data_IF_401459052463
#
_entry.id   IF_401459052463
#
_cell.length_a   1.000
_cell.length_b   1.000
_cell.length_c   1.000
_cell.angle_alpha   90.00
_cell.angle_beta   90.00
_cell.angle_gamma   90.00
#
_symmetry.space_group_name_H-M   'P 1'
#
loop_
_entity.id
_entity.type
_entity.pdbx_description
1 polymer ?
#
# COMPACT_ATOMS: atom_id res chain seq x y z
N UNK A 1 -14.45 -32.46 5.54
CA UNK A 1 -15.77 -32.08 4.21
C UNK A 1 -14.86 -30.51 3.90
N UNK A 2 -14.47 -30.67 2.79
CA UNK A 2 -13.87 -29.37 2.64
C UNK A 2 -14.80 -28.69 1.58
N UNK A 3 -15.65 -27.81 2.11
CA UNK A 3 -16.30 -26.80 1.72
C UNK A 3 -15.79 -26.03 1.17
N UNK A 4 -15.59 -26.14 -0.08
CA UNK A 4 -15.11 -25.05 -1.28
C UNK A 4 -16.07 -23.58 -1.51
N UNK A 5 -15.99 -22.70 -0.81
CA UNK A 5 -16.62 -21.85 -0.97
C UNK A 5 -16.45 -21.46 -2.46
N UNK A 6 -17.52 -21.60 -3.81
CA UNK A 6 -17.44 -20.67 -4.89
C UNK A 6 -17.80 -19.71 -4.78
N UNK A 7 -17.50 -18.81 -4.98
CA UNK A 7 -17.80 -17.45 -4.99
C UNK A 7 -18.08 -17.27 -6.26
N UNK A 8 -19.03 -17.14 -6.90
CA UNK A 8 -18.92 -16.71 -8.94
C UNK A 8 -18.48 -15.01 -8.41
N UNK A 9 -17.26 -14.95 -8.93
CA UNK A 9 -16.68 -14.24 -9.20
C UNK A 9 -17.27 -13.81 -11.14
N UNK A 10 -17.96 -12.88 -10.89
CA UNK A 10 -18.55 -12.05 -11.84
C UNK A 10 -17.37 -11.13 -12.31
N UNK A 11 -16.79 -11.17 -13.00
CA UNK A 11 -15.50 -10.65 -13.81
C UNK A 11 -15.88 -9.65 -14.72
N UNK A 12 -16.88 -9.04 -14.44
CA UNK A 12 -17.33 -7.67 -15.26
C UNK A 12 -15.89 -6.73 -15.59
N UNK A 13 -15.38 -6.75 -16.71
CA UNK A 13 -14.35 -5.45 -16.71
C UNK A 13 -14.75 -4.15 -16.54
N UNK A 14 -14.96 -3.92 -15.39
CA UNK A 14 -15.39 -2.19 -15.97
C UNK A 14 -14.55 -1.18 -16.59
N UNK A 15 -14.95 -1.57 -18.04
CA UNK A 15 -14.83 -0.60 -19.25
C UNK A 15 -14.70 0.84 -18.37
N UNK A 16 -13.68 1.47 -17.92
CA UNK A 16 -13.85 2.87 -17.85
C UNK A 16 -12.75 3.40 -16.36
N UNK A 17 -12.60 2.24 -16.00
CA UNK A 17 -11.29 2.80 -14.36
C UNK A 17 -9.19 1.90 -15.56
N UNK A 18 -9.30 3.07 -15.84
CA UNK A 18 -7.84 2.84 -16.49
C UNK A 18 -7.37 3.71 -15.33
N UNK A 19 -5.66 3.50 -14.84
CA UNK A 19 -4.81 3.94 -13.94
C UNK A 19 -3.85 4.77 -15.16
N UNK A 20 -4.48 6.57 -15.11
CA UNK A 20 -4.78 6.96 -16.36
C UNK A 20 -3.84 8.28 -15.65
N UNK A 21 -2.98 8.29 -14.81
CA UNK A 21 -2.14 9.16 -14.02
C UNK A 21 -1.05 9.41 -14.95
N UNK A 22 -0.09 10.96 -15.39
CA UNK A 22 0.90 11.00 -15.56
C UNK A 22 2.33 9.23 -15.13
N UNK A 23 2.25 9.70 -13.79
CA UNK A 23 2.96 8.68 -13.26
C UNK A 23 2.93 7.36 -13.73
N UNK A 24 2.19 6.37 -13.85
CA UNK A 24 1.67 4.87 -14.19
C UNK A 24 1.91 4.87 -15.26
N UNK A 25 1.73 6.33 -16.38
CA UNK A 25 2.34 6.17 -18.01
C UNK A 25 3.41 6.24 -18.01
N UNK A 26 4.20 6.85 -17.22
CA UNK A 26 5.84 6.83 -17.52
C UNK A 26 6.33 5.47 -16.84
N UNK A 27 5.90 4.56 -15.64
CA UNK A 27 5.99 3.67 -15.34
C UNK A 27 5.78 2.40 -16.09
N UNK A 28 5.10 2.43 -16.78
CA UNK A 28 4.66 1.73 -17.62
C UNK A 28 4.95 1.75 -19.30
N UNK A 29 5.59 2.02 -19.40
CA UNK A 29 6.57 2.15 -20.92
C UNK A 29 7.65 1.73 -21.19
N UNK A 30 7.51 0.54 -21.32
CA UNK A 30 8.42 -0.58 -21.50
C UNK A 30 8.94 -0.72 -22.50
N UNK A 31 8.87 -0.11 -23.74
CA UNK A 31 9.39 0.85 -24.99
C UNK A 31 11.02 0.91 -24.16
N UNK A 32 11.22 1.09 -23.60
CA UNK A 32 12.40 1.91 -23.05
C UNK A 32 13.44 0.50 -22.78
N UNK A 33 12.79 -0.50 -22.60
CA UNK A 33 13.71 -2.11 -22.60
C UNK A 33 14.09 -2.59 -23.77
N UNK A 34 13.56 -1.73 -24.98
CA UNK A 34 13.77 -2.11 -26.08
C UNK A 34 15.27 -2.29 -26.92
N UNK A 35 15.75 -3.53 -27.23
CA UNK A 35 17.37 -3.19 -27.45
C UNK A 35 18.34 -3.50 -26.21
N UNK A 36 17.57 -3.70 -25.42
CA UNK A 36 18.27 -3.78 -24.02
C UNK A 36 18.78 -5.29 -23.47
N UNK A 37 19.79 -5.82 -22.79
CA UNK A 37 19.70 -7.11 -22.42
C UNK A 37 18.95 -7.44 -21.26
N UNK A 38 17.71 -8.19 -20.90
CA UNK A 38 17.49 -8.15 -19.57
C UNK A 38 18.10 -9.96 -19.16
N UNK A 39 18.42 -9.91 -17.59
CA UNK A 39 18.96 -10.88 -16.87
C UNK A 39 17.19 -11.00 -16.21
N UNK A 40 16.27 -12.41 -16.36
CA UNK A 40 15.47 -12.47 -15.36
C UNK A 40 15.93 -12.88 -13.94
N UNK A 41 15.33 -12.46 -12.37
CA UNK A 41 15.37 -12.96 -11.83
C UNK A 41 14.94 -14.36 -11.15
N UNK A 42 15.18 -14.87 -10.48
CA UNK A 42 15.12 -16.25 -10.11
C UNK A 42 14.48 -16.21 -8.64
N UNK A 43 13.32 -16.58 -8.06
CA UNK A 43 12.37 -16.21 -6.73
C UNK A 43 13.62 -16.79 -5.49
N UNK A 44 14.17 -15.79 -4.99
CA UNK A 44 14.70 -15.51 -3.59
C UNK A 44 13.62 -14.97 -2.81
N UNK A 45 13.61 -15.40 -1.40
CA UNK A 45 12.72 -15.36 -0.30
C UNK A 45 14.21 -15.14 0.80
N UNK A 46 13.79 -13.84 1.75
CA UNK A 46 14.77 -13.17 2.53
C UNK A 46 13.94 -12.64 3.64
N UNK A 47 14.27 -13.23 4.61
CA UNK A 47 14.06 -12.45 6.38
C UNK A 47 14.13 -11.13 6.31
N UNK A 48 13.22 -9.99 6.65
CA UNK A 48 13.43 -9.02 7.19
C UNK A 48 13.95 -8.18 8.58
N UNK A 49 14.78 -8.21 8.61
CA UNK A 49 15.64 -7.95 10.37
C UNK A 49 14.83 -6.49 10.61
N UNK A 50 14.77 -6.32 12.24
CA UNK A 50 14.16 -5.56 13.20
C UNK A 50 14.88 -4.28 12.91
N UNK A 51 14.53 -2.60 12.43
CA UNK A 51 15.32 -1.54 12.19
C UNK A 51 15.48 -0.51 13.33
N UNK A 52 14.44 -0.63 14.30
CA UNK A 52 14.56 0.19 15.32
C UNK A 52 14.13 -0.66 16.52
N UNK A 53 15.28 0.14 17.97
CA UNK A 53 14.81 -0.22 19.02
C UNK A 53 14.49 1.18 19.42
N UNK A 54 13.67 1.39 21.00
CA UNK A 54 13.21 2.68 21.53
C UNK A 54 13.81 2.17 23.12
N UNK A 55 14.45 2.89 23.02
CA UNK A 55 15.18 2.96 25.17
C UNK A 55 13.50 3.50 25.82
N UNK A 56 13.52 2.77 26.70
CA UNK A 56 12.14 2.47 27.59
C UNK A 56 11.59 3.26 29.20
N UNK A 57 10.39 4.05 29.45
CA UNK A 57 9.69 4.03 30.32
C UNK A 57 8.99 3.29 30.48
N UNK A 58 8.15 3.13 31.35
CA UNK A 58 7.17 1.72 31.15
C UNK A 58 6.09 2.29 30.28
N UNK A 59 5.24 1.29 29.67
CA UNK A 59 4.19 1.68 28.76
C UNK A 59 2.62 1.84 29.60
N UNK A 60 2.48 3.03 29.68
CA UNK A 60 1.24 3.35 30.60
C UNK A 60 -0.26 3.12 28.91
N UNK A 61 -0.43 2.17 28.74
CA UNK A 61 -1.46 1.98 28.03
C UNK A 61 -2.78 2.38 28.79
N UNK A 62 -3.63 3.07 27.84
CA UNK A 62 -5.02 3.03 28.04
C UNK A 62 -6.04 1.72 26.86
N UNK A 63 -6.08 1.04 27.18
CA UNK A 63 -7.00 0.09 26.96
C UNK A 63 -8.44 -0.09 27.00
N UNK A 64 -8.87 -0.46 26.07
CA UNK A 64 -10.57 0.06 26.11
C UNK A 64 -11.62 -1.26 25.39
N UNK A 65 -12.05 -2.20 26.17
CA UNK A 65 -13.08 -3.26 25.48
C UNK A 65 -14.08 -2.55 24.94
N UNK A 66 -14.43 -2.44 23.42
CA UNK A 66 -15.60 -2.18 22.44
C UNK A 66 -16.09 -3.22 21.90
N UNK A 67 -17.57 -3.06 21.98
CA UNK A 67 -18.60 -3.92 21.60
C UNK A 67 -18.37 -3.47 19.41
N UNK A 68 -18.41 -4.86 18.67
CA UNK A 68 -18.36 -4.38 17.30
C UNK A 68 -19.94 -4.00 16.78
N UNK A 69 -19.73 -2.94 16.18
CA UNK A 69 -21.30 -2.26 15.56
C UNK A 69 -21.43 -3.08 14.01
N UNK A 70 -22.20 -3.21 14.07
CA UNK A 70 -22.75 -3.80 12.24
C UNK A 70 -22.81 -2.35 11.62
N UNK A 71 -22.37 -2.11 10.61
CA UNK A 71 -22.27 -1.20 9.65
C UNK A 71 -22.99 -1.47 8.58
N UNK A 72 -23.61 -0.84 7.90
CA UNK A 72 -24.77 -0.96 6.38
C UNK A 72 -23.28 0.01 5.33
N UNK A 73 -22.62 -0.35 4.89
CA UNK A 73 -21.93 0.46 4.09
C UNK A 73 -20.93 -0.09 2.97
N UNK A 74 -20.44 0.42 2.07
CA UNK A 74 -19.63 -0.45 1.49
C UNK A 74 -17.74 -0.29 2.05
N UNK A 75 -17.67 -1.83 2.22
CA UNK A 75 -16.27 -2.00 2.56
C UNK A 75 -15.37 -2.65 1.09
N UNK A 76 -14.31 -1.56 1.30
CA UNK A 76 -13.16 -1.67 0.04
C UNK A 76 -12.03 -2.13 0.43
N UNK A 77 -11.70 -3.25 -0.11
CA UNK A 77 -9.78 -3.62 0.30
C UNK A 77 -9.53 -3.15 -0.72
N UNK A 78 -7.95 -2.70 -0.81
CA UNK A 78 -6.96 -2.21 -2.18
C UNK A 78 -5.50 -2.93 -1.74
N UNK A 79 -4.85 -3.33 -2.59
CA UNK A 79 -4.15 -4.18 -2.60
C UNK A 79 -3.55 -4.95 -3.63
N UNK A 80 -1.63 -4.28 -3.61
CA UNK A 80 -0.83 -4.44 -4.57
C UNK A 80 -0.01 -5.66 -4.17
N UNK A 81 0.29 -5.78 -5.17
CA UNK A 81 2.25 -6.88 -5.54
C UNK A 81 2.87 -6.92 -6.58
N UNK A 82 4.04 -6.46 -6.38
CA UNK A 82 5.23 -6.41 -7.18
C UNK A 82 6.29 -7.31 -7.04
N UNK A 83 6.61 -7.84 -8.41
CA UNK A 83 7.80 -9.04 -8.35
C UNK A 83 8.70 -8.54 -8.95
N UNK A 84 9.87 -8.25 -9.02
CA UNK A 84 11.06 -8.28 -9.83
C UNK A 84 10.93 -9.73 -11.03
N UNK A 85 11.27 -8.91 -12.02
CA UNK A 85 11.36 -9.94 -13.55
C UNK A 85 12.40 -10.22 -13.54
N UNK A 86 13.49 -9.21 -14.38
CA UNK A 86 14.91 -8.87 -14.26
C UNK A 86 15.59 -7.58 -14.52
N UNK A 87 16.55 -8.07 -14.99
CA UNK A 87 17.11 -6.33 -14.59
C UNK A 87 18.09 -6.15 -15.97
N UNK A 88 18.45 -4.75 -16.42
CA UNK A 88 19.29 -4.28 -17.14
C UNK A 88 20.80 -3.68 -16.95
N UNK A 89 22.10 -3.19 -17.36
CA UNK A 89 22.60 -2.83 -17.18
C UNK A 89 22.26 -1.31 -16.36
N UNK A 90 21.01 -0.67 -17.09
CA UNK A 90 20.82 0.42 -16.62
C UNK A 90 19.98 0.90 -15.55
N UNK A 91 18.73 -0.64 -15.62
CA UNK A 91 17.59 -0.72 -14.89
C UNK A 91 17.03 -1.74 -14.92
N UNK A 92 15.34 -1.62 -13.98
CA UNK A 92 14.99 -3.02 -13.43
C UNK A 92 13.70 -3.39 -14.36
N UNK A 93 13.22 -4.54 -14.29
CA UNK A 93 11.77 -4.71 -14.74
C UNK A 93 10.80 -5.45 -13.85
N UNK A 94 10.04 -4.74 -13.63
CA UNK A 94 9.06 -5.31 -12.58
C UNK A 94 7.63 -5.56 -12.98
N UNK A 95 7.10 -6.53 -12.16
CA UNK A 95 5.00 -7.13 -12.60
C UNK A 95 4.53 -6.42 -11.33
N UNK A 96 3.69 -4.97 -12.15
CA UNK A 96 2.81 -4.96 -10.86
C UNK A 96 1.64 -5.41 -10.79
N UNK A 97 0.74 -6.07 -9.75
CA UNK A 97 -0.99 -6.05 -10.15
C UNK A 97 -1.66 -5.91 -9.04
N UNK A 98 -2.59 -5.14 -9.08
CA UNK A 98 -3.32 -4.46 -7.90
C UNK A 98 -4.93 -5.07 -8.36
N UNK A 99 -5.48 -5.46 -6.87
CA UNK A 99 -6.39 -5.92 -6.39
C UNK A 99 -7.76 -5.13 -5.86
N UNK A 100 -8.52 -4.73 -5.87
CA UNK A 100 -9.96 -4.06 -5.26
C UNK A 100 -11.23 -4.72 -5.32
N UNK A 101 -11.51 -5.09 -3.90
CA UNK A 101 -12.16 -6.02 -3.79
C UNK A 101 -13.59 -4.91 -2.67
N UNK A 102 -14.76 -5.17 -3.33
CA UNK A 102 -16.09 -4.61 -2.48
C UNK A 102 -17.13 -4.89 -2.12
N UNK A 103 -17.31 -4.99 -0.65
CA UNK A 103 -18.13 -5.66 0.02
C UNK A 103 -18.98 -4.95 0.30
N UNK A 104 -20.33 -5.29 0.35
CA UNK A 104 -21.43 -4.84 1.00
C UNK A 104 -22.26 -5.25 1.57
N UNK A 105 -23.29 -4.72 2.50
CA UNK A 105 -24.39 -5.81 3.05
C UNK A 105 -24.02 -7.21 3.50
N UNK A 106 -23.26 -7.22 3.85
CA UNK A 106 -22.30 -8.85 4.30
C UNK A 106 -22.20 -9.87 2.87
N UNK A 107 -22.20 -9.40 1.77
CA UNK A 107 -22.14 -10.10 0.46
C UNK A 107 -20.77 -9.32 -0.22
N UNK A 108 -20.32 -10.03 -1.04
CA UNK A 108 -19.38 -10.00 -2.12
C UNK A 108 -19.46 -9.21 -3.21
N UNK A 109 -19.67 -8.14 -3.51
CA UNK A 109 -20.71 -6.99 -4.39
C UNK A 109 -19.66 -7.11 -5.97
N UNK A 110 -17.91 -6.46 -5.50
CA UNK A 110 -17.50 -6.53 -7.33
C UNK A 110 -15.99 -6.80 -6.94
N UNK A 111 -15.22 -7.10 -7.45
CA UNK A 111 -13.83 -7.22 -7.87
C UNK A 111 -13.26 -6.42 -8.92
N UNK A 112 -11.83 -6.23 -8.95
CA UNK A 112 -11.45 -5.23 -9.63
C UNK A 112 -10.20 -5.54 -9.65
N UNK A 113 -9.20 -6.04 -10.90
CA UNK A 113 -8.33 -6.56 -11.15
C UNK A 113 -7.61 -5.54 -11.99
N UNK A 114 -6.42 -4.88 -11.56
CA UNK A 114 -5.65 -3.44 -12.64
C UNK A 114 -4.29 -4.50 -13.14
N UNK A 115 -4.09 -4.97 -13.92
CA UNK A 115 -2.79 -5.33 -14.72
C UNK A 115 -3.02 -6.57 -14.68
N UNK A 116 -1.90 -7.86 -15.28
CA UNK A 116 -0.10 -7.52 -14.37
C UNK A 116 0.39 -5.92 -15.97
N UNK A 117 0.78 -5.08 -14.97
CA UNK A 117 1.70 -4.30 -15.76
C UNK A 117 2.93 -4.32 -15.79
N UNK A 118 3.60 -4.32 -16.89
CA UNK A 118 5.06 -4.36 -16.43
C UNK A 118 5.82 -2.77 -16.94
N UNK A 119 6.39 -3.14 -15.66
CA UNK A 119 7.15 -2.08 -15.42
C UNK A 119 9.06 -1.57 -15.06
N UNK A 120 9.17 -0.73 -16.14
CA UNK A 120 10.75 -0.35 -15.93
C UNK A 120 10.73 0.65 -15.62
N UNK A 121 12.09 0.96 -14.54
CA UNK A 121 12.30 1.62 -13.61
C UNK A 121 14.22 1.87 -14.03
N UNK A 122 14.73 2.80 -14.43
CA UNK A 122 16.10 3.56 -14.13
C UNK A 122 15.62 4.82 -14.14
N UNK A 123 17.41 5.45 -14.01
CA UNK A 123 17.21 7.00 -13.27
C UNK A 123 16.52 7.75 -13.81
N UNK A 124 16.43 7.82 -15.29
CA UNK A 124 16.05 8.78 -16.26
C UNK A 124 14.28 8.67 -15.72
N UNK A 125 13.86 7.32 -15.65
CA UNK A 125 12.47 7.50 -15.35
C UNK A 125 12.19 8.13 -14.13
N UNK A 126 12.93 7.60 -13.43
CA UNK A 126 12.85 8.41 -11.33
C UNK A 126 13.15 9.76 -11.55
N UNK A 127 13.58 10.50 -12.32
CA UNK A 127 14.37 12.00 -12.57
C UNK A 127 13.21 12.14 -13.22
N UNK A 128 12.42 11.91 -14.59
CA UNK A 128 11.31 12.41 -15.03
C UNK A 128 9.65 12.53 -13.88
N UNK A 129 9.79 11.52 -13.05
CA UNK A 129 8.83 11.19 -12.23
C UNK A 129 8.73 12.54 -10.86
N UNK A 130 9.50 12.28 -10.57
CA UNK A 130 10.19 13.62 -9.23
C UNK A 130 10.73 14.72 -9.97
N UNK A 131 10.44 15.20 -11.44
CA UNK A 131 10.87 16.68 -11.84
C UNK A 131 10.43 17.51 -10.88
N UNK A 132 11.12 18.65 -10.73
CA UNK A 132 11.48 19.21 -9.98
C UNK A 132 11.10 19.35 -8.16
N UNK A 133 11.24 17.90 -7.62
CA UNK A 133 10.94 17.34 -6.51
C UNK A 133 12.41 17.77 -5.77
N UNK A 134 12.55 18.28 -4.81
CA UNK A 134 13.83 18.42 -4.12
C UNK A 134 14.23 17.04 -3.20
N UNK A 135 13.93 15.76 -3.33
CA UNK A 135 14.23 14.29 -3.15
C UNK A 135 14.22 13.62 -3.83
N UNK A 136 14.27 14.13 -5.44
CA UNK A 136 14.92 13.27 -6.73
C UNK A 136 15.95 12.90 -6.58
N UNK A 137 16.99 13.06 -6.31
CA UNK A 137 18.68 12.74 -6.24
C UNK A 137 18.56 11.43 -5.20
N UNK A 138 18.24 12.08 -3.99
CA UNK A 138 17.19 10.44 -2.89
C UNK A 138 17.06 9.51 -3.37
N UNK A 139 15.58 9.66 -3.93
CA UNK A 139 15.45 8.72 -4.48
C UNK A 139 15.94 7.64 -5.19
N UNK A 140 16.41 8.45 -6.67
CA UNK A 140 17.06 7.86 -7.78
C UNK A 140 18.27 7.38 -6.60
N UNK A 141 19.05 7.98 -6.08
CA UNK A 141 20.13 6.86 -5.14
C UNK A 141 19.33 5.65 -4.22
N UNK A 142 18.59 5.54 -4.23
CA UNK A 142 17.86 4.38 -2.62
C UNK A 142 17.42 3.40 -4.06
N UNK A 143 16.89 3.56 -5.09
CA UNK A 143 16.66 3.16 -6.21
C UNK A 143 17.79 1.90 -6.54
N UNK A 144 18.55 2.46 -7.14
CA UNK A 144 19.63 2.29 -7.63
C UNK A 144 20.85 1.24 -6.53
N UNK A 145 20.49 1.72 -5.26
CA UNK A 145 20.91 0.89 -4.18
C UNK A 145 20.87 -0.45 -4.03
N UNK A 146 19.26 -0.76 -4.29
CA UNK A 146 18.24 -1.81 -3.32
C UNK A 146 16.80 -1.52 -4.00
N UNK A 147 16.73 -2.76 -5.03
CA UNK A 147 15.34 -3.58 -5.69
C UNK A 147 14.23 -3.58 -5.16
N UNK A 148 14.20 -3.84 -3.72
CA UNK A 148 13.63 -3.85 -2.83
C UNK A 148 12.75 -2.67 -2.46
N UNK A 149 13.53 -1.83 -3.05
CA UNK A 149 13.23 0.25 -2.28
C UNK A 149 12.14 0.46 -4.09
N UNK A 150 12.68 0.02 -4.96
CA UNK A 150 12.09 0.14 -6.13
C UNK A 150 10.32 -0.50 -6.37
N UNK A 151 10.52 -1.98 -5.68
CA UNK A 151 9.55 -2.56 -5.53
C UNK A 151 8.39 -1.91 -4.53
N UNK A 152 8.79 -1.30 -3.24
CA UNK A 152 7.67 -0.69 -2.51
C UNK A 152 7.42 0.85 -3.11
N UNK A 153 8.38 1.51 -3.83
CA UNK A 153 8.14 2.82 -4.56
C UNK A 153 6.98 2.45 -5.58
N UNK A 154 7.19 1.62 -6.28
CA UNK A 154 6.44 1.21 -7.58
C UNK A 154 4.84 0.80 -6.88
N UNK A 155 4.81 -0.33 -5.69
CA UNK A 155 3.38 -0.62 -4.71
C UNK A 155 3.13 0.91 -4.48
N UNK A 156 3.31 1.92 -4.42
CA UNK A 156 2.98 3.39 -3.56
C UNK A 156 2.23 3.75 -4.45
N UNK A 157 2.94 3.82 -5.19
CA UNK A 157 2.78 4.68 -6.23
C UNK A 157 0.67 4.29 -7.20
N UNK A 158 0.86 2.51 -7.19
CA UNK A 158 -0.14 2.09 -7.88
C UNK A 158 -1.40 2.10 -6.74
N UNK A 159 -0.90 1.63 -5.39
CA UNK A 159 -1.91 2.02 -4.35
C UNK A 159 -2.49 3.30 -3.92
N UNK A 160 -1.70 4.20 -4.25
CA UNK A 160 -2.08 5.85 -3.91
C UNK A 160 -2.68 6.03 -5.10
N UNK A 161 -2.96 5.79 -6.27
CA UNK A 161 -3.72 6.29 -7.26
C UNK A 161 -4.67 5.30 -7.34
N UNK A 162 -4.84 4.03 -6.90
CA UNK A 162 -6.20 3.54 -6.87
C UNK A 162 -7.16 4.12 -5.48
N UNK A 163 -6.76 4.22 -4.31
CA UNK A 163 -6.86 4.93 -3.48
C UNK A 163 -7.47 6.68 -3.59
N UNK A 164 -6.60 7.05 -4.38
CA UNK A 164 -7.18 8.38 -4.90
C UNK A 164 -8.42 8.34 -5.98
N UNK A 165 -8.61 7.22 -7.08
CA UNK A 165 -9.30 7.03 -7.69
C UNK A 165 -11.07 6.29 -6.96
N UNK A 166 -10.52 5.21 -6.19
CA UNK A 166 -11.93 4.93 -5.29
C UNK A 166 -12.32 5.91 -4.01
N UNK A 167 -11.53 6.68 -3.93
CA UNK A 167 -11.97 7.34 -3.04
C UNK A 167 -12.88 9.10 -3.41
N UNK A 168 -12.71 9.19 -4.59
CA UNK A 168 -13.07 9.93 -5.26
C UNK A 168 -14.62 9.20 -5.43
N UNK A 169 -14.76 8.37 -6.29
CA UNK A 169 -16.06 7.59 -6.69
C UNK A 169 -16.86 6.99 -5.65
N UNK A 170 -16.24 6.50 -4.19
CA UNK A 170 -17.25 6.26 -3.46
C UNK A 170 -18.21 7.02 -2.59
N UNK A 171 -18.57 6.62 -2.25
CA UNK A 171 -19.74 7.72 -0.66
C UNK A 171 -19.98 6.89 0.11
N UNK A 172 -19.57 7.39 2.07
CA UNK A 172 -19.96 7.02 3.04
C UNK A 172 -19.40 5.46 2.90
N UNK A 173 -18.42 4.90 2.98
CA UNK A 173 -17.76 3.77 2.80
C UNK A 173 -16.37 3.74 3.69
N UNK A 174 -16.10 2.25 4.05
CA UNK A 174 -15.15 2.19 4.62
C UNK A 174 -13.98 1.71 3.33
N UNK A 175 -13.03 2.03 3.19
CA UNK A 175 -11.99 1.76 2.30
C UNK A 175 -10.51 1.17 3.45
N UNK A 176 -10.06 -0.10 3.11
CA UNK A 176 -9.05 -0.82 4.10
C UNK A 176 -7.87 -0.92 2.67
N UNK A 177 -6.80 -0.04 3.70
CA UNK A 177 -5.15 -0.37 2.38
C UNK A 177 -4.59 -1.46 3.20
N UNK A 178 -4.12 -2.01 2.60
CA UNK A 178 -2.73 -3.24 3.46
C UNK A 178 -1.54 -2.25 3.85
N UNK A 179 -1.14 -2.41 4.96
CA UNK A 179 -0.04 -1.25 5.86
C UNK A 179 -0.41 -0.11 6.43
N UNK A 180 0.18 0.75 7.09
CA UNK A 180 0.32 1.54 7.47
C UNK A 180 -0.38 2.94 6.80
N UNK A 181 -1.24 3.87 7.32
CA UNK A 181 -1.32 4.96 6.75
C UNK A 181 -0.22 6.11 7.06
N UNK A 182 0.82 5.82 6.25
CA UNK A 182 1.47 6.50 6.93
C UNK A 182 2.09 7.70 5.42
N UNK A 183 2.57 9.11 5.29
CA UNK A 183 2.73 9.77 4.75
C UNK A 183 3.74 9.73 4.86
N UNK A 184 5.14 9.83 3.45
CA UNK A 184 6.46 9.66 3.20
C UNK A 184 6.86 10.50 2.41
N UNK A 185 8.39 11.39 2.63
CA UNK A 185 8.74 12.19 2.23
C UNK A 185 9.12 11.67 0.35
N UNK A 186 8.53 10.25 -0.12
CA UNK A 186 8.63 10.63 -1.36
C UNK A 186 7.31 10.07 -1.93
N UNK A 187 6.57 10.41 -1.08
CA UNK A 187 5.32 10.93 -2.08
C UNK A 187 5.06 11.79 -2.94
N UNK A 188 4.54 11.66 -4.40
CA UNK A 188 4.03 12.97 -5.26
C UNK A 188 3.06 14.03 -4.61
N UNK A 189 2.96 15.16 -4.70
CA UNK A 189 1.92 16.33 -4.34
C UNK A 189 0.83 15.60 -4.19
N UNK A 190 0.59 15.20 -6.42
CA UNK A 190 -0.76 14.88 -6.84
C UNK A 190 -1.08 13.51 -6.01
N UNK A 191 -0.31 12.09 -5.68
CA UNK A 191 -0.94 11.40 -5.04
C UNK A 191 -0.45 11.40 -3.52
N UNK A 192 -0.41 12.28 -2.70
CA UNK A 192 0.07 12.38 -1.64
C UNK A 192 -1.40 11.76 -0.96
N UNK A 193 -0.39 10.89 0.22
CA UNK A 193 -1.96 10.45 1.24
C UNK A 193 -2.69 11.60 2.07
N UNK A 194 -2.27 12.67 2.24
CA UNK A 194 -3.08 14.02 2.86
C UNK A 194 -3.88 14.47 1.74
N UNK A 195 -3.51 14.39 0.62
CA UNK A 195 -4.73 14.53 -0.52
C UNK A 195 -5.59 14.05 -0.36
N UNK A 196 -4.92 12.70 -1.01
CA UNK A 196 -6.21 11.49 -0.78
C UNK A 196 -7.62 11.07 0.49
N UNK A 197 -6.59 11.33 1.73
CA UNK A 197 -7.19 11.64 2.95
C UNK A 197 -8.79 12.75 2.98
N UNK A 198 -7.99 13.76 2.63
CA UNK A 198 -9.21 15.41 2.36
C UNK A 198 -9.83 14.50 0.97
N UNK A 199 -9.74 14.19 0.16
CA UNK A 199 -11.03 13.56 -0.84
C UNK A 199 -11.72 12.83 -0.26
N UNK A 200 -11.15 11.59 0.49
CA UNK A 200 -12.29 10.45 1.05
C UNK A 200 -13.34 11.20 2.28
N UNK A 201 -12.45 12.10 3.27
CA UNK A 201 -13.50 12.96 3.94
C UNK A 201 -14.31 13.71 3.38
N UNK A 202 -14.02 14.39 2.16
CA UNK A 202 -15.32 14.91 1.60
C UNK A 202 -16.55 14.45 1.22
N UNK A 203 -15.91 13.31 0.72
CA UNK A 203 -17.21 11.78 0.24
C UNK A 203 -17.66 11.12 1.06
N UNK A 204 -17.92 11.62 2.55
CA UNK A 204 -17.73 10.62 3.66
C UNK A 204 -17.61 9.46 4.21
N UNK A 205 -16.32 8.91 3.30
CA UNK A 205 -15.40 7.63 3.38
C UNK A 205 -14.77 7.79 4.31
N UNK A 206 -14.38 6.57 5.04
CA UNK A 206 -13.29 6.35 6.49
C UNK A 206 -12.46 5.78 5.77
N UNK A 207 -11.03 5.96 5.86
CA UNK A 207 -10.08 5.39 5.08
C UNK A 207 -9.19 4.36 6.23
N UNK A 208 -8.76 3.16 6.17
CA UNK A 208 -8.29 2.77 7.24
C UNK A 208 -6.94 1.67 7.01
N UNK A 209 -5.93 1.66 7.49
CA UNK A 209 -4.66 0.49 7.43
C UNK A 209 -4.39 -0.39 8.05
N UNK A 210 -4.53 -1.07 7.30
CA UNK A 210 -4.63 -2.90 7.84
C UNK A 210 -3.09 -3.23 8.22
N UNK A 211 -2.08 -2.86 9.08
CA UNK A 211 -0.82 -3.16 9.24
C UNK A 211 -0.85 -5.11 10.13
N UNK A 212 -0.34 -5.81 9.25
CA UNK A 212 0.31 -7.04 9.59
C UNK A 212 0.46 -7.17 10.32
N UNK A 213 1.75 -6.68 10.64
CA UNK A 213 2.94 -6.86 11.37
C UNK A 213 3.87 -5.68 11.19
N UNK A 214 4.32 -5.08 12.70
CA UNK A 214 5.01 -3.80 12.87
C UNK A 214 7.03 -3.96 13.02
N UNK A 215 7.18 -3.27 12.25
CA UNK A 215 9.08 -3.59 12.70
C UNK A 215 9.45 -2.83 13.89
N UNK A 216 8.35 -2.01 14.40
CA UNK A 216 8.69 -1.16 15.46
C UNK A 216 8.28 -2.25 16.93
N UNK A 217 9.50 -1.97 17.79
CA UNK A 217 9.64 -2.73 18.87
C UNK A 217 8.64 -2.54 20.30
N UNK A 218 8.24 -1.28 19.66
CA UNK A 218 7.13 -0.77 20.71
C UNK A 218 5.90 -1.22 20.73
N UNK A 219 5.19 -1.76 19.39
CA UNK A 219 4.23 -2.02 18.95
C UNK A 219 4.36 -3.41 18.85
N UNK A 220 4.91 -4.50 18.81
CA UNK A 220 4.90 -5.52 19.17
C UNK A 220 4.95 -6.01 20.27
N UNK A 221 5.30 -4.85 21.61
CA UNK A 221 5.16 -4.98 23.00
C UNK A 221 3.92 -5.14 23.41
N UNK A 222 3.09 -3.54 23.01
CA UNK A 222 1.72 -3.54 22.58
C UNK A 222 0.78 -5.04 22.37
N UNK A 223 1.24 -5.24 21.56
CA UNK A 223 0.48 -6.37 20.66
C UNK A 223 0.65 -8.04 21.56
N UNK A 224 1.90 -7.71 21.94
CA UNK A 224 2.18 -9.31 23.04
C UNK A 224 1.01 -8.64 24.49
N UNK A 225 1.55 -7.60 24.92
CA UNK A 225 0.32 -7.40 25.92
C UNK A 225 -1.29 -7.67 25.83
N UNK A 226 -1.62 -7.14 24.41
CA UNK A 226 -2.84 -7.11 24.11
C UNK A 226 -3.36 -8.85 24.15
N UNK A 227 -2.37 -9.79 23.53
CA UNK A 227 -2.94 -11.38 23.73
C UNK A 227 -2.65 -11.73 25.03
N UNK A 228 -1.95 -11.38 26.52
CA UNK A 228 -2.63 -11.37 27.42
C UNK A 228 -3.73 -11.30 27.88
N UNK A 229 -4.42 -10.52 27.47
CA UNK A 229 -5.90 -9.66 27.87
C UNK A 229 -7.08 -11.22 28.25
N UNK A 230 -7.94 -11.65 28.69
CA UNK A 230 -9.09 -12.28 28.80
C UNK A 230 -10.17 -11.73 28.00
N UNK A 231 -10.34 -10.60 27.26
CA UNK A 231 -10.98 -10.18 26.54
C UNK A 231 -10.71 -8.98 25.41
N UNK A 232 -11.52 -9.45 24.27
CA UNK A 232 -11.82 -9.05 23.26
C UNK A 232 -13.12 -8.68 22.36
N UNK A 233 -13.10 -7.83 21.61
CA UNK A 233 -12.01 -7.29 20.55
C UNK A 233 -11.44 -5.28 22.11
N UNK A 234 -10.60 -5.45 21.81
CA UNK A 234 -9.58 -4.25 22.50
C UNK A 234 -9.38 -2.95 21.69
N UNK A 235 -9.48 -1.71 21.95
CA UNK A 235 -9.00 -0.32 21.05
C UNK A 235 -7.76 0.28 22.25
N UNK A 236 -6.88 0.52 21.18
CA UNK A 236 -5.36 1.31 22.35
C UNK A 236 -5.28 2.36 21.23
N UNK A 237 -5.07 3.67 22.40
CA UNK A 237 -4.16 4.34 22.04
C UNK A 237 -3.09 4.67 22.32
N UNK A 238 -2.50 4.46 21.13
CA UNK A 238 -0.60 4.64 20.79
C UNK A 238 -0.05 6.05 20.65
N UNK A 239 -0.99 7.13 20.31
CA UNK A 239 -0.25 8.08 19.34
C UNK A 239 0.76 8.88 20.50
N UNK A 240 0.28 8.57 21.29
CA UNK A 240 1.79 9.49 22.26
C UNK A 240 2.70 8.28 22.41
N UNK A 241 3.04 7.78 22.08
CA UNK A 241 4.09 6.28 21.88
C UNK A 241 4.81 6.35 20.68
N UNK A 242 3.97 6.92 19.25
CA UNK A 242 4.19 7.27 17.99
C UNK A 242 4.74 8.57 18.18
N UNK A 243 4.31 9.29 19.10
CA UNK A 243 4.92 10.96 18.42
C UNK A 243 6.07 10.98 18.42
N UNK A 244 6.86 10.45 18.79
CA UNK A 244 8.69 10.43 18.99
C UNK A 244 9.22 9.88 17.72
N UNK A 245 8.28 9.14 17.11
CA UNK A 245 8.46 8.27 16.18
C UNK A 245 8.45 8.07 14.62
N UNK A 246 7.41 9.22 14.48
CA UNK A 246 6.70 9.40 13.26
C UNK A 246 7.24 10.86 12.74
N UNK A 247 8.03 11.22 12.78
CA UNK A 247 8.91 12.53 11.98
C UNK A 247 8.86 12.40 10.52
#
# INVERSE_FOLDING_TARGET
MNNKINVPVNQTPITGLSLSSNIISHLTDYRRVFGKKVVFHERSGGELKPIFSINHSPLQLQIEPFEPVKVDCNIVGIDSSCIAIGETEEGCLYSVKSGVFVYSSSRPKNYYSFGPYVVYIDDDVIRQIYRGNSVREKVVRLVALDSEYAKKLIRLFFEREILRQFSSMLRDSIILVDGSLKSTSLELDDISLKKILEISLENGNVVVGLSKSSRLKVVKRVANYIELLNYAPVKVDVHHILEDVVE
#
